data_IF_386954509404
#
_entry.id   IF_386954509404
#
_cell.length_a   1.000
_cell.length_b   1.000
_cell.length_c   1.000
_cell.angle_alpha   90.00
_cell.angle_beta   90.00
_cell.angle_gamma   90.00
#
_symmetry.space_group_name_H-M   'P 1'
#
loop_
_entity.id
_entity.type
_entity.pdbx_description
1 polymer ?
#
# COMPACT_ATOMS: atom_id res chain seq x y z
N UNK A 1 -12.70 16.05 -7.95
CA UNK A 1 -11.74 16.51 -8.94
C UNK A 1 -12.94 16.91 -9.99
N UNK A 2 -12.36 18.45 -9.97
CA UNK A 2 -12.70 19.20 -11.17
C UNK A 2 -12.67 19.02 -12.46
N UNK A 3 -13.25 18.44 -13.30
CA UNK A 3 -13.04 18.19 -14.89
C UNK A 3 -13.48 19.07 -15.63
N UNK A 4 -12.69 19.68 -16.78
CA UNK A 4 -12.88 20.42 -17.83
C UNK A 4 -14.36 19.78 -18.60
N UNK A 5 -15.36 20.73 -18.30
CA UNK A 5 -16.68 20.64 -19.01
C UNK A 5 -16.62 20.47 -20.15
N UNK A 6 -17.19 19.52 -21.37
CA UNK A 6 -17.45 19.65 -23.02
C UNK A 6 -17.09 20.97 -23.64
N UNK A 7 -17.62 21.85 -22.70
CA UNK A 7 -18.00 23.15 -23.53
C UNK A 7 -17.35 24.32 -23.73
N UNK A 8 -16.27 24.04 -22.13
CA UNK A 8 -15.17 24.69 -21.42
C UNK A 8 -14.27 24.70 -22.46
N UNK A 9 -13.79 26.42 -22.60
CA UNK A 9 -11.95 26.09 -23.31
C UNK A 9 -10.90 26.25 -22.02
N UNK A 10 -9.81 25.79 -22.72
CA UNK A 10 -8.98 25.63 -21.30
C UNK A 10 -8.88 27.09 -21.03
N UNK A 11 -8.67 28.13 -21.36
CA UNK A 11 -8.91 29.83 -20.53
C UNK A 11 -9.59 29.36 -19.75
N UNK A 12 -11.23 29.27 -20.16
CA UNK A 12 -12.24 29.03 -18.62
C UNK A 12 -11.76 28.13 -17.99
N UNK A 13 -10.90 26.98 -18.04
CA UNK A 13 -10.77 25.95 -16.89
C UNK A 13 -9.56 26.70 -16.10
N UNK A 14 -8.49 27.52 -16.62
CA UNK A 14 -7.36 27.69 -16.20
C UNK A 14 -7.81 29.04 -15.22
N UNK A 15 -8.58 29.88 -15.95
CA UNK A 15 -9.31 31.42 -14.75
C UNK A 15 -10.67 30.65 -13.68
N UNK A 16 -11.15 29.27 -13.79
CA UNK A 16 -12.07 28.89 -12.31
C UNK A 16 -10.84 28.35 -11.87
N UNK A 17 -9.71 27.53 -11.74
CA UNK A 17 -8.66 26.89 -11.46
C UNK A 17 -8.17 28.39 -10.68
N UNK A 18 -7.44 29.24 -11.03
CA UNK A 18 -7.02 30.19 -10.61
C UNK A 18 -7.93 30.95 -9.63
N UNK A 19 -9.06 31.20 -9.93
CA UNK A 19 -10.12 31.51 -8.51
C UNK A 19 -10.35 30.75 -7.53
N UNK A 20 -10.28 29.27 -7.89
CA UNK A 20 -10.83 28.51 -6.86
C UNK A 20 -8.95 28.37 -5.74
N UNK A 21 -8.08 28.60 -6.85
CA UNK A 21 -6.42 28.39 -5.98
C UNK A 21 -6.26 30.14 -4.78
N UNK A 22 -6.97 31.08 -5.40
CA UNK A 22 -6.69 32.61 -4.81
C UNK A 22 -7.94 32.08 -3.58
N UNK A 23 -8.88 31.53 -3.88
CA UNK A 23 -9.65 31.91 -2.44
C UNK A 23 -9.64 30.77 -1.65
N UNK A 24 -9.20 29.94 -1.72
CA UNK A 24 -8.45 29.24 -1.46
C UNK A 24 -6.90 29.21 0.15
N UNK A 25 -6.19 29.98 -1.01
CA UNK A 25 -5.25 30.50 -0.29
C UNK A 25 -5.13 32.28 0.37
N UNK A 26 -6.52 32.58 0.26
CA UNK A 26 -7.49 33.66 1.04
C UNK A 26 -8.17 33.30 2.23
N UNK A 27 -8.31 31.97 2.45
CA UNK A 27 -9.47 31.38 3.47
C UNK A 27 -7.72 30.53 4.62
N UNK A 28 -7.00 30.36 4.29
CA UNK A 28 -5.89 29.86 4.51
C UNK A 28 -4.76 30.76 4.74
N UNK A 29 -5.21 32.37 5.07
CA UNK A 29 -4.30 32.65 5.24
C UNK A 29 -2.89 32.75 4.50
N UNK A 30 -2.63 32.40 3.52
CA UNK A 30 -0.68 32.03 3.18
C UNK A 30 -0.23 33.32 2.73
N UNK A 31 -0.27 34.09 3.61
CA UNK A 31 0.58 35.74 3.10
C UNK A 31 1.62 35.51 2.65
N UNK A 32 2.68 34.17 2.74
CA UNK A 32 3.95 33.63 2.27
C UNK A 32 4.00 33.05 1.61
N UNK A 33 5.41 32.90 0.82
CA UNK A 33 5.74 31.68 -0.58
C UNK A 33 5.87 30.62 0.46
N UNK A 34 6.62 30.52 1.36
CA UNK A 34 7.09 30.04 2.68
C UNK A 34 5.45 29.34 3.01
N UNK A 35 5.09 30.03 3.47
CA UNK A 35 3.48 29.58 4.28
C UNK A 35 3.00 28.67 3.29
N UNK A 36 2.85 29.01 1.54
CA UNK A 36 1.84 28.58 0.71
C UNK A 36 2.83 27.28 0.21
N UNK A 37 3.87 27.13 0.39
CA UNK A 37 4.99 26.01 -0.47
C UNK A 37 4.32 25.08 1.04
N UNK A 38 4.44 25.12 2.26
CA UNK A 38 4.69 24.21 3.50
C UNK A 38 3.11 23.68 3.17
N UNK A 39 1.78 24.55 2.75
CA UNK A 39 0.47 23.80 2.63
C UNK A 39 0.20 22.67 1.26
N UNK A 40 1.31 23.27 -0.02
CA UNK A 40 1.16 22.25 -0.80
C UNK A 40 1.83 21.11 -0.35
N UNK A 41 2.91 20.90 -0.56
CA UNK A 41 4.00 20.17 0.45
C UNK A 41 3.44 19.20 1.25
N UNK A 42 2.59 19.74 2.50
CA UNK A 42 1.69 18.95 3.13
C UNK A 42 0.09 18.36 2.66
N UNK A 43 -0.21 18.83 1.52
CA UNK A 43 -1.33 18.48 0.76
C UNK A 43 -1.03 17.11 -0.03
N UNK A 44 0.16 17.16 -0.85
CA UNK A 44 1.31 16.29 -1.32
C UNK A 44 1.34 14.84 -0.66
N UNK A 45 1.76 15.23 0.90
CA UNK A 45 2.25 14.71 1.88
C UNK A 45 1.32 13.57 1.81
N UNK A 46 -0.13 13.94 2.55
CA UNK A 46 -1.17 13.80 2.58
C UNK A 46 -1.76 12.82 1.62
N UNK A 47 -1.58 13.50 0.27
CA UNK A 47 -2.23 12.41 -0.67
C UNK A 47 -1.33 11.09 -0.64
N UNK A 48 0.15 11.34 -0.80
CA UNK A 48 0.97 9.80 -0.43
C UNK A 48 0.45 9.03 0.53
N UNK A 49 0.33 9.48 1.66
CA UNK A 49 -0.02 8.71 3.06
C UNK A 49 -0.73 7.78 2.50
N UNK A 50 -0.92 6.51 3.10
CA UNK A 50 -1.51 5.44 3.09
C UNK A 50 -3.07 5.26 3.87
N UNK A 51 -3.65 4.65 3.28
CA UNK A 51 -5.20 5.02 4.08
C UNK A 51 -5.15 4.32 5.61
N UNK A 52 -4.44 3.38 5.46
CA UNK A 52 -4.12 2.51 6.81
C UNK A 52 -3.81 3.75 8.30
N UNK A 53 -2.78 4.85 7.53
CA UNK A 53 -2.29 5.97 8.42
C UNK A 53 -3.67 6.78 8.47
N UNK A 54 -4.30 7.31 7.29
CA UNK A 54 -4.95 8.21 7.73
C UNK A 54 -6.58 7.63 8.54
N UNK A 55 -6.50 6.42 8.72
CA UNK A 55 -7.39 5.68 9.52
C UNK A 55 -7.17 5.73 10.92
N UNK A 56 -5.66 5.68 10.90
CA UNK A 56 -5.17 6.31 12.66
C UNK A 56 -5.42 7.77 12.76
N UNK A 57 -5.13 8.26 12.12
CA UNK A 57 -5.31 10.36 12.28
C UNK A 57 -6.68 10.67 11.92
N UNK A 58 -8.12 10.22 11.83
CA UNK A 58 -9.02 10.21 11.23
C UNK A 58 -9.85 11.66 12.02
N UNK A 59 -9.62 12.02 13.37
CA UNK A 59 -9.62 13.19 14.04
C UNK A 59 -9.34 14.13 13.99
N UNK A 60 -7.65 13.90 13.24
CA UNK A 60 -6.77 14.84 13.50
C UNK A 60 -6.27 15.04 12.45
N UNK A 61 -6.42 14.62 11.14
CA UNK A 61 -5.86 14.66 9.69
C UNK A 61 -6.40 15.93 9.47
N UNK A 62 -7.45 16.64 9.65
CA UNK A 62 -8.28 17.79 9.22
C UNK A 62 -7.08 19.04 9.92
N UNK A 63 -6.96 18.83 11.54
CA UNK A 63 -6.01 19.56 12.22
C UNK A 63 -4.40 19.54 11.76
N UNK A 64 -3.89 18.59 11.02
CA UNK A 64 -2.58 18.69 10.90
C UNK A 64 -2.11 19.51 9.21
N UNK A 65 -2.05 20.71 9.53
CA UNK A 65 -1.85 21.80 8.96
C UNK A 65 -0.29 22.24 8.53
N UNK A 66 0.17 22.35 9.54
CA UNK A 66 1.63 22.36 9.71
C UNK A 66 2.79 20.92 8.97
N UNK A 67 3.46 21.24 8.43
CA UNK A 67 4.26 20.38 8.09
C UNK A 67 5.19 19.39 8.79
N UNK A 68 5.79 20.22 9.55
CA UNK A 68 6.29 19.72 10.71
C UNK A 68 5.27 18.39 11.09
N UNK A 69 4.93 18.89 12.14
CA UNK A 69 4.20 18.14 12.69
C UNK A 69 2.85 17.17 11.93
N UNK A 70 2.73 17.22 10.46
CA UNK A 70 2.35 16.11 9.81
C UNK A 70 3.78 14.99 9.46
N UNK A 71 4.69 15.65 9.34
CA UNK A 71 5.83 14.72 9.06
C UNK A 71 6.31 13.68 10.49
N UNK A 72 6.42 14.61 11.40
CA UNK A 72 6.37 13.96 12.50
C UNK A 72 5.61 13.11 13.02
N UNK A 73 4.45 13.38 12.62
CA UNK A 73 3.81 12.01 13.10
C UNK A 73 3.01 10.61 12.21
N UNK A 74 3.16 11.32 10.43
CA UNK A 74 3.66 10.09 9.98
C UNK A 74 4.80 9.08 10.28
N UNK A 75 5.75 9.61 10.59
CA UNK A 75 6.92 9.05 10.57
C UNK A 75 7.09 8.13 12.33
N UNK A 76 6.58 8.79 13.01
CA UNK A 76 6.27 8.06 14.43
C UNK A 76 5.53 6.86 14.33
N UNK A 77 4.36 7.08 13.48
CA UNK A 77 3.52 5.64 13.37
C UNK A 77 4.23 4.74 12.69
N UNK A 78 4.66 5.13 11.30
CA UNK A 78 5.62 3.95 10.86
C UNK A 78 6.36 3.55 11.53
N UNK A 79 7.70 4.28 11.92
CA UNK A 79 8.70 3.63 13.35
C UNK A 79 7.59 2.77 14.46
N UNK A 80 6.50 2.96 14.61
CA UNK A 80 5.65 2.29 15.55
C UNK A 80 5.12 1.01 14.87
N UNK A 81 4.77 0.99 13.70
CA UNK A 81 4.08 -0.10 12.44
C UNK A 81 5.51 -0.98 12.61
N UNK A 82 6.38 -0.51 12.06
CA UNK A 82 7.68 -1.36 11.79
C UNK A 82 8.12 -2.41 13.21
N UNK A 83 8.24 -1.56 14.05
CA UNK A 83 7.96 -2.77 15.95
C UNK A 83 7.41 -3.13 15.65
N UNK A 84 5.92 -3.21 15.63
CA UNK A 84 4.94 -4.05 15.67
C UNK A 84 5.02 -5.23 14.96
N UNK A 85 5.46 -4.93 13.75
CA UNK A 85 5.81 -6.12 12.60
C UNK A 85 7.12 -6.91 13.09
N UNK A 86 7.77 -6.52 13.34
CA UNK A 86 9.25 -7.18 13.46
C UNK A 86 9.00 -7.95 14.95
N UNK A 87 7.99 -7.45 16.15
CA UNK A 87 7.91 -8.24 17.07
C UNK A 87 6.91 -9.33 17.23
N UNK A 88 6.54 -9.43 15.51
CA UNK A 88 5.73 -10.74 15.67
C UNK A 88 6.09 -11.69 15.36
N UNK A 89 6.28 -13.37 16.05
CA UNK A 89 6.54 -13.61 16.30
C UNK A 89 6.74 -14.55 14.59
N UNK A 90 7.56 -14.65 14.27
CA UNK A 90 7.81 -15.74 12.28
C UNK A 90 7.14 -16.71 13.44
N UNK A 91 5.89 -17.42 12.63
CA UNK A 91 5.61 -18.76 12.85
C UNK A 91 6.99 -19.63 12.19
N UNK A 92 8.12 -19.57 12.95
CA UNK A 92 8.95 -20.95 12.80
C UNK A 92 8.04 -22.01 12.20
N UNK A 93 8.20 -22.26 11.26
CA UNK A 93 7.39 -23.64 10.66
C UNK A 93 7.60 -25.03 11.09
N UNK A 94 7.49 -25.19 12.14
CA UNK A 94 7.35 -26.51 12.87
C UNK A 94 6.64 -27.74 12.17
N UNK A 95 7.68 -27.98 10.61
CA UNK A 95 7.06 -29.49 9.98
C UNK A 95 7.70 -30.20 10.70
N UNK A 96 7.10 -31.36 11.34
CA UNK A 96 7.44 -32.30 11.70
C UNK A 96 8.23 -33.14 11.58
N UNK A 97 9.25 -33.44 12.29
CA UNK A 97 10.51 -34.22 12.47
C UNK A 97 9.85 -36.01 12.02
N UNK A 98 9.00 -36.50 10.84
CA UNK A 98 9.10 -37.90 10.87
C UNK A 98 8.76 -38.19 9.44
N UNK A 99 10.17 -38.72 9.20
CA UNK A 99 10.46 -40.11 8.42
C UNK A 99 11.94 -40.44 8.38
N UNK A 100 12.26 -40.69 9.08
CA UNK A 100 13.42 -41.87 9.33
C UNK A 100 13.40 -43.17 8.77
N UNK A 101 12.71 -43.52 7.86
CA UNK A 101 12.43 -45.17 7.72
C UNK A 101 13.68 -45.17 7.17
N UNK A 102 14.26 -46.41 7.64
CA UNK A 102 15.67 -47.15 7.62
C UNK A 102 15.75 -47.98 6.21
N UNK A 103 16.09 -47.68 4.92
CA UNK A 103 16.39 -48.17 3.92
C UNK A 103 16.97 -49.83 4.89
N UNK A 104 16.40 -51.02 4.79
CA UNK A 104 16.87 -52.24 4.89
C UNK A 104 16.75 -53.02 3.62
N UNK A 105 17.73 -53.37 2.97
CA UNK A 105 18.26 -53.98 1.76
C UNK A 105 17.32 -55.42 1.49
N UNK A 106 16.62 -55.71 1.13
CA UNK A 106 15.99 -57.22 0.89
C UNK A 106 15.07 -56.97 0.02
N UNK A 107 15.41 -56.57 -1.49
CA UNK A 107 14.03 -56.75 -2.28
C UNK A 107 14.55 -58.37 -3.25
N UNK A 108 13.92 -59.36 -2.70
CA UNK A 108 13.40 -60.56 -3.73
C UNK A 108 12.07 -60.75 -4.00
N UNK A 109 11.88 -60.39 -5.47
CA UNK A 109 10.41 -60.77 -6.32
C UNK A 109 10.55 -60.94 -7.41
N UNK A 110 10.39 -62.02 -8.19
CA UNK A 110 11.04 -62.28 -9.07
C UNK A 110 9.04 -62.41 -9.73
N UNK A 111 9.07 -62.12 -10.52
CA UNK A 111 7.66 -61.84 -10.99
C UNK A 111 6.99 -61.41 -12.42
N UNK A 112 6.95 -62.23 -13.14
CA UNK A 112 6.68 -62.51 -14.44
C UNK A 112 5.33 -62.27 -14.45
N UNK A 113 4.36 -61.72 -14.29
CA UNK A 113 3.05 -61.62 -15.68
C UNK A 113 2.12 -60.24 -16.26
N UNK A 114 2.39 -60.41 -17.68
CA UNK A 114 2.31 -59.53 -18.55
C UNK A 114 0.54 -59.44 -18.40
N UNK A 115 0.14 -58.42 -19.37
CA UNK A 115 -0.69 -58.12 -19.81
C UNK A 115 -2.04 -56.64 -18.99
N UNK A 116 -2.35 -55.49 -19.15
CA UNK A 116 -3.16 -55.03 -20.75
C UNK A 116 -3.12 -54.05 -20.55
N UNK A 117 -2.63 -53.02 -21.48
CA UNK A 117 -2.43 -51.62 -21.72
C UNK A 117 -3.58 -51.71 -23.09
N UNK A 118 -4.46 -50.76 -22.47
CA UNK A 118 -5.88 -49.87 -23.50
C UNK A 118 -5.50 -49.00 -23.90
N UNK A 119 -4.82 -48.87 -25.05
CA UNK A 119 -4.30 -47.21 -25.51
C UNK A 119 -5.37 -46.41 -25.75
N UNK A 120 -5.45 -44.82 -25.84
CA UNK A 120 -6.09 -44.52 -25.94
C UNK A 120 -5.91 -43.88 -27.12
N UNK A 121 -6.92 -43.20 -27.45
CA UNK A 121 -7.55 -41.99 -28.39
C UNK A 121 -6.85 -41.91 -30.27
N UNK A 122 -8.14 -41.66 -30.99
CA UNK A 122 -7.97 -40.35 -32.01
C UNK A 122 -6.79 -40.63 -33.20
N UNK A 123 -7.13 -41.09 -34.39
CA UNK A 123 -7.19 -40.24 -35.21
C UNK A 123 -8.31 -40.90 -35.90
#
# INVERSE_FOLDING_TARGET
>A
MHNKSLGSTWKNFAYELRSLFNEWVNGVKANSFEKLSDLIITDQIKCKVTQEIKDHFIDEWSKLNSLDDLVENVDNYETLRSTFRSKQPRKEGHYDKRNSFKDDPAITTNGNKKLYGIKGVNT
#
